data_IF_822675992226
#
_entry.id   IF_822675992226
#
_cell.length_a   1.000
_cell.length_b   1.000
_cell.length_c   1.000
_cell.angle_alpha   90.00
_cell.angle_beta   90.00
_cell.angle_gamma   90.00
#
_symmetry.space_group_name_H-M   'P 1'
#
loop_
_entity.id
_entity.type
_entity.pdbx_description
1 polymer ?
#
# COMPACT_ATOMS: atom_id res chain seq x y z
N UNK A 1 -5.46 6.45 16.78
CA UNK A 1 -4.45 6.92 16.60
C UNK A 1 -3.67 6.03 15.69
N UNK A 2 -3.80 4.94 15.61
CA UNK A 2 -3.10 3.26 15.35
C UNK A 2 -2.95 3.23 13.47
N UNK A 3 -4.57 3.53 13.25
CA UNK A 3 -5.12 2.81 11.76
C UNK A 3 -4.57 4.01 10.76
N UNK A 4 -4.17 5.50 10.77
CA UNK A 4 -3.48 5.86 9.98
C UNK A 4 -2.29 6.00 9.86
N UNK A 5 -1.26 5.26 10.88
CA UNK A 5 0.13 5.17 11.16
C UNK A 5 0.02 3.47 10.27
N UNK A 6 -0.20 2.48 10.77
CA UNK A 6 -0.32 0.97 9.68
C UNK A 6 -0.61 1.54 8.44
N UNK A 7 -2.21 2.46 8.10
CA UNK A 7 -2.44 1.99 6.36
C UNK A 7 -0.82 2.90 6.09
N UNK A 8 -0.47 3.89 6.62
CA UNK A 8 0.86 5.04 5.78
C UNK A 8 1.78 4.03 5.80
N UNK A 9 2.45 2.77 6.83
CA UNK A 9 3.50 2.46 6.89
C UNK A 9 3.47 0.62 5.72
N UNK A 10 2.28 0.49 5.53
CA UNK A 10 1.79 -0.67 4.93
C UNK A 10 2.00 -0.29 3.40
N UNK A 11 1.78 1.41 2.92
CA UNK A 11 2.19 1.73 1.72
C UNK A 11 3.48 1.96 1.70
N UNK A 12 4.16 2.59 2.79
CA UNK A 12 5.57 2.57 2.50
C UNK A 12 6.19 1.55 2.24
N UNK A 13 6.12 0.62 2.62
CA UNK A 13 6.25 -0.93 2.85
C UNK A 13 6.50 -1.73 1.56
N UNK A 14 4.69 -1.09 0.66
CA UNK A 14 4.65 -1.89 -0.56
C UNK A 14 5.16 -1.04 -1.77
N UNK A 15 5.38 0.06 -1.61
CA UNK A 15 5.85 0.69 -2.73
C UNK A 15 7.42 0.54 -2.96
N UNK A 16 8.37 0.63 -1.39
CA UNK A 16 9.86 0.19 -1.57
C UNK A 16 9.96 -1.53 -2.54
N UNK A 17 8.87 -2.08 -1.99
CA UNK A 17 9.06 -3.25 -2.44
C UNK A 17 8.36 -3.75 -4.03
N UNK A 18 7.95 -2.20 -4.20
CA UNK A 18 7.66 -2.55 -5.82
C UNK A 18 8.51 -1.69 -6.37
N UNK A 19 9.74 -0.70 -6.30
CA UNK A 19 10.35 0.19 -6.28
C UNK A 19 11.54 -0.40 -7.43
N UNK A 20 12.08 -1.89 -6.80
CA UNK A 20 12.92 -2.45 -7.56
C UNK A 20 12.40 -2.95 -8.84
N UNK A 21 10.84 -3.61 -8.91
CA UNK A 21 10.35 -4.26 -10.19
C UNK A 21 10.06 -2.85 -11.48
N UNK A 22 9.91 -1.65 -10.55
CA UNK A 22 9.49 -0.14 -11.61
C UNK A 22 10.81 -0.07 -11.94
N UNK A 23 11.62 0.15 -10.99
CA UNK A 23 12.87 1.24 -11.26
C UNK A 23 14.17 0.21 -12.53
N UNK A 24 14.17 -1.25 -11.97
CA UNK A 24 14.82 -1.69 -13.14
C UNK A 24 14.44 -2.55 -14.38
N UNK A 25 12.98 -2.29 -14.40
CA UNK A 25 12.40 -2.58 -15.64
C UNK A 25 13.05 -4.31 -15.97
N UNK A 26 13.23 -4.69 -14.51
CA UNK A 26 13.36 -6.29 -14.64
C UNK A 26 11.78 -6.44 -14.43
N UNK A 27 11.46 -7.24 -16.02
CA UNK A 27 10.36 -7.51 -16.27
C UNK A 27 10.15 -8.82 -15.19
N UNK A 28 8.93 -8.56 -14.30
CA UNK A 28 8.88 -9.97 -13.78
C UNK A 28 8.78 -11.23 -14.46
N UNK A 29 10.20 -11.91 -14.61
CA UNK A 29 9.95 -13.18 -15.00
C UNK A 29 8.35 -13.61 -14.93
N UNK A 30 8.21 -14.38 -16.05
CA UNK A 30 6.87 -15.16 -15.45
C UNK A 30 6.97 -17.02 -15.10
N UNK A 31 8.24 -16.56 -13.52
CA UNK A 31 8.26 -17.68 -13.08
C UNK A 31 7.21 -17.31 -11.75
N UNK A 32 6.31 -18.34 -11.59
CA UNK A 32 5.41 -18.25 -10.39
C UNK A 32 5.55 -17.15 -8.99
N UNK A 33 7.23 -17.67 -8.49
CA UNK A 33 7.20 -16.97 -7.31
C UNK A 33 7.22 -15.82 -7.47
N UNK A 34 7.92 -15.11 -9.00
CA UNK A 34 8.23 -13.48 -8.52
C UNK A 34 6.74 -12.96 -8.91
N UNK A 35 5.59 -13.42 -9.32
CA UNK A 35 4.31 -13.27 -9.67
C UNK A 35 3.47 -12.41 -8.48
N UNK A 36 3.88 -14.07 -7.78
CA UNK A 36 3.25 -14.09 -6.08
C UNK A 36 3.75 -12.95 -5.27
N UNK A 37 5.15 -12.37 -5.35
CA UNK A 37 5.69 -11.23 -4.32
C UNK A 37 4.89 -10.07 -4.93
N UNK A 38 4.82 -9.95 -6.36
CA UNK A 38 4.48 -9.00 -7.14
C UNK A 38 2.71 -8.42 -6.56
N UNK A 39 2.56 -9.54 -6.64
CA UNK A 39 0.48 -9.66 -6.25
C UNK A 39 1.00 -9.31 -5.12
N UNK A 40 1.28 -9.90 -3.87
CA UNK A 40 1.49 -9.68 -2.46
C UNK A 40 1.32 -8.25 -2.46
N UNK A 41 2.77 -7.55 -2.80
CA UNK A 41 3.37 -6.51 -2.91
C UNK A 41 1.53 -5.13 -3.31
N UNK A 42 1.50 -5.27 -4.41
CA UNK A 42 0.53 -4.62 -4.97
C UNK A 42 -0.99 -4.81 -3.85
N UNK A 43 -1.49 -5.64 -3.17
CA UNK A 43 -2.14 -5.80 -2.20
C UNK A 43 -2.14 -5.33 -1.27
N UNK A 44 -0.62 -5.42 -0.78
CA UNK A 44 -0.13 -4.19 0.69
C UNK A 44 -0.10 -2.96 0.71
N UNK A 45 0.03 -2.41 -0.54
CA UNK A 45 0.35 -1.06 -0.72
C UNK A 45 -1.47 -0.58 -1.18
N UNK A 46 -2.43 -1.65 -2.05
CA UNK A 46 -3.65 -1.25 -1.83
C UNK A 46 -4.67 -1.20 -0.96
N UNK A 47 -4.40 -2.04 0.44
CA UNK A 47 -4.49 -2.33 1.32
C UNK A 47 -4.35 -0.88 2.91
N UNK A 48 -3.10 -0.65 2.31
CA UNK A 48 -2.70 0.36 3.06
C UNK A 48 -3.10 1.90 2.73
N UNK A 49 -3.13 2.06 1.51
CA UNK A 49 -3.68 3.52 0.89
C UNK A 49 -5.64 3.39 1.38
N UNK A 50 -5.96 2.11 0.92
CA UNK A 50 -7.09 2.04 1.72
C UNK A 50 -7.74 2.77 3.27
N UNK A 51 -6.71 1.63 4.01
CA UNK A 51 -6.79 2.21 5.47
C UNK A 51 -6.53 3.33 5.93
N UNK A 52 -5.59 3.85 5.36
CA UNK A 52 -5.00 5.22 4.98
C UNK A 52 -6.07 6.52 4.78
N UNK A 53 -6.65 5.61 3.93
CA UNK A 53 -7.35 7.21 3.02
C UNK A 53 -9.00 6.80 3.99
N UNK A 54 -9.49 6.15 4.26
CA UNK A 54 -10.97 5.49 5.45
C UNK A 54 -10.25 6.46 6.37
N UNK A 55 -9.15 6.64 7.53
CA UNK A 55 -8.37 6.76 8.24
C UNK A 55 -8.82 8.50 8.14
N UNK A 56 -8.51 9.12 7.08
CA UNK A 56 -8.57 10.49 6.90
C UNK A 56 -9.53 10.92 6.79
N UNK A 57 -10.76 10.20 5.49
CA UNK A 57 -11.75 10.67 5.20
C UNK A 57 -12.69 10.37 7.01
N UNK A 58 -12.77 9.54 7.90
CA UNK A 58 -13.09 9.59 8.98
C UNK A 58 -12.80 10.97 9.75
N UNK A 59 -11.58 11.02 9.88
CA UNK A 59 -11.32 12.59 10.80
C UNK A 59 -11.84 13.30 10.21
N UNK A 60 -12.35 14.11 8.80
CA UNK A 60 -12.64 15.11 8.19
C UNK A 60 -14.33 15.01 8.13
N UNK A 61 -14.72 13.87 8.43
CA UNK A 61 -16.54 13.69 8.43
C UNK A 61 -16.81 14.25 9.88
N UNK A 62 -15.79 13.23 11.37
CA UNK A 62 -15.59 14.24 11.96
C UNK A 62 -15.70 15.19 12.50
N UNK A 63 -15.14 15.99 12.09
CA UNK A 63 -14.52 17.47 12.10
C UNK A 63 -15.49 18.50 11.31
N UNK A 64 -16.40 17.90 10.50
CA UNK A 64 -17.50 18.18 9.53
C UNK A 64 -19.03 18.26 10.47
N UNK A 65 -18.92 16.93 11.31
CA UNK A 65 -20.06 17.37 12.18
C UNK A 65 -20.18 17.83 13.58
N UNK A 66 -19.46 18.52 14.11
CA UNK A 66 -19.35 19.74 15.66
C UNK A 66 -18.54 21.06 14.87
#
# INVERSE_FOLDING_TARGET
MNGKRIGLWMTVVGALALYPAIRFQEGVSTTLPEYVLLYATVLVLGFGVAIWGLSVLRTLTTDWTT
#
